data_IF_582009993884
#
_entry.id   IF_582009993884
#
_cell.length_a   1.000
_cell.length_b   1.000
_cell.length_c   1.000
_cell.angle_alpha   90.00
_cell.angle_beta   90.00
_cell.angle_gamma   90.00
#
_symmetry.space_group_name_H-M   'P 1'
#
loop_
_entity.id
_entity.type
_entity.pdbx_description
1 polymer ?
#
# COMPACT_ATOMS: atom_id res chain seq x y z
N UNK A 1 -0.55 -15.89 -12.11
CA UNK A 1 -0.81 -14.33 -12.10
C UNK A 1 -0.44 -13.30 -10.57
N UNK A 2 -0.42 -12.09 -11.21
CA UNK A 2 0.25 -10.98 -9.85
C UNK A 2 -0.35 -9.68 -10.04
N UNK A 3 -0.80 -10.04 -9.01
CA UNK A 3 -1.86 -8.41 -9.03
C UNK A 3 -1.18 -7.71 -7.56
N UNK A 4 -1.45 -6.07 -8.09
CA UNK A 4 -0.74 -5.36 -6.93
C UNK A 4 -2.53 -4.73 -6.49
N UNK A 5 -2.94 -4.40 -5.58
CA UNK A 5 -3.99 -3.54 -5.09
C UNK A 5 -3.14 -2.25 -4.06
N UNK A 6 -2.84 -1.27 -4.90
CA UNK A 6 -2.29 0.24 -3.65
C UNK A 6 -3.37 1.15 -3.56
N UNK A 7 -2.97 2.01 -2.64
CA UNK A 7 -3.45 3.45 -2.63
C UNK A 7 -3.43 3.47 -1.07
N UNK A 8 -4.25 4.88 -0.83
CA UNK A 8 -3.82 5.53 0.43
C UNK A 8 -4.12 4.59 1.71
N UNK A 9 -3.10 5.64 2.58
CA UNK A 9 -3.37 4.72 4.64
C UNK A 9 -4.83 5.16 4.41
N UNK A 10 -5.32 4.25 5.34
CA UNK A 10 -6.81 4.23 5.93
C UNK A 10 -7.97 3.22 4.73
N UNK A 11 -6.99 2.95 3.51
CA UNK A 11 -8.28 3.09 2.64
C UNK A 11 -8.88 1.13 3.00
N UNK A 12 -8.12 0.53 3.72
CA UNK A 12 -8.94 -0.86 4.03
C UNK A 12 -7.98 -2.26 3.18
N UNK A 13 -6.76 -2.20 2.58
CA UNK A 13 -5.66 -2.87 1.97
C UNK A 13 -5.43 -4.02 3.06
N UNK A 14 -4.91 -3.56 4.24
CA UNK A 14 -4.79 -4.71 5.38
C UNK A 14 -6.10 -5.22 5.68
N UNK A 15 -7.42 -4.77 6.01
CA UNK A 15 -8.61 -5.32 6.02
C UNK A 15 -8.34 -6.63 4.83
N UNK A 16 -8.95 -6.11 3.49
CA UNK A 16 -8.93 -6.86 2.51
C UNK A 16 -8.13 -7.64 2.42
N UNK A 17 -6.26 -7.96 2.41
CA UNK A 17 -5.36 -8.83 2.70
C UNK A 17 -5.64 -9.90 3.43
N UNK A 18 -6.01 -9.68 5.02
CA UNK A 18 -6.42 -10.32 6.06
C UNK A 18 -7.50 -11.46 5.90
N UNK A 19 -8.98 -10.88 5.23
CA UNK A 19 -10.05 -11.33 4.70
C UNK A 19 -9.49 -12.43 3.48
N UNK A 20 -8.96 -11.81 2.48
CA UNK A 20 -8.45 -13.05 1.19
C UNK A 20 -7.92 -13.92 2.23
N UNK A 21 -6.73 -13.55 3.10
CA UNK A 21 -5.90 -14.66 3.70
C UNK A 21 -6.84 -15.81 4.44
N UNK A 22 -7.67 -15.00 4.99
CA UNK A 22 -8.75 -16.31 5.79
C UNK A 22 -9.72 -17.42 4.92
N UNK A 23 -9.87 -16.66 3.66
CA UNK A 23 -10.28 -17.85 2.60
C UNK A 23 -9.28 -18.77 1.79
N UNK A 24 -7.51 -18.69 2.27
CA UNK A 24 -7.03 -19.87 1.77
C UNK A 24 -6.05 -18.76 0.46
N UNK A 25 -6.65 -17.87 0.42
CA UNK A 25 -6.17 -16.75 -0.59
C UNK A 25 -4.45 -16.71 -0.74
N UNK A 26 -3.81 -16.62 -1.25
CA UNK A 26 -2.00 -15.81 -1.23
C UNK A 26 -2.21 -14.45 -1.37
N UNK A 27 -2.78 -13.89 -0.19
CA UNK A 27 -2.87 -12.13 -0.26
C UNK A 27 -1.61 -11.66 0.83
N UNK A 28 -1.33 -10.73 0.48
CA UNK A 28 -0.26 -10.37 1.75
C UNK A 28 -0.26 -8.68 1.71
N UNK A 29 -0.22 -8.19 2.92
CA UNK A 29 -0.31 -6.55 3.30
C UNK A 29 1.85 -6.76 2.83
N UNK A 30 1.86 -5.33 2.11
CA UNK A 30 3.48 -5.09 2.02
C UNK A 30 4.14 -4.84 2.51
N UNK A 31 3.46 -4.67 3.98
CA UNK A 31 4.35 -4.01 5.30
C UNK A 31 3.82 -4.96 6.05
N UNK A 32 3.79 -5.89 5.79
CA UNK A 32 3.75 -7.19 6.74
C UNK A 32 5.08 -8.21 6.18
N UNK A 33 5.56 -8.01 4.97
CA UNK A 33 6.71 -8.76 4.38
C UNK A 33 7.79 -8.47 4.45
N UNK A 34 8.22 -9.04 5.59
CA UNK A 34 9.85 -8.82 6.33
C UNK A 34 10.80 -8.49 4.89
N UNK A 35 11.67 -7.49 5.13
CA UNK A 35 12.28 -7.11 4.14
C UNK A 35 11.96 -6.95 2.43
N UNK A 36 10.81 -6.62 2.34
CA UNK A 36 10.24 -5.92 1.08
C UNK A 36 10.76 -4.19 1.21
N UNK A 37 10.66 -3.87 2.50
CA UNK A 37 10.49 -2.23 2.31
C UNK A 37 11.40 -1.83 3.33
N UNK A 38 11.71 -0.68 3.57
CA UNK A 38 12.70 -0.43 4.24
C UNK A 38 12.95 1.74 4.21
N UNK A 39 13.34 1.88 4.65
CA UNK A 39 13.32 3.81 4.99
C UNK A 39 14.76 3.93 4.50
N UNK A 40 14.64 5.00 3.80
CA UNK A 40 16.01 5.75 3.21
C UNK A 40 16.21 7.23 3.68
N UNK A 41 17.24 7.35 3.71
CA UNK A 41 17.78 8.71 3.83
C UNK A 41 17.80 9.70 2.07
N UNK A 42 18.06 10.74 2.43
CA UNK A 42 18.19 11.97 1.05
C UNK A 42 19.67 11.21 -0.03
N UNK A 43 20.32 10.44 0.79
CA UNK A 43 21.50 9.83 -0.29
C UNK A 43 21.26 8.37 -0.61
N UNK A 44 20.35 8.09 -0.51
CA UNK A 44 19.78 6.94 -0.62
C UNK A 44 20.29 5.39 0.36
N UNK A 45 20.62 6.25 1.54
CA UNK A 45 21.51 5.13 2.53
C UNK A 45 20.17 4.42 3.22
N UNK A 46 20.21 3.39 3.80
CA UNK A 46 18.82 2.49 4.49
C UNK A 46 18.92 3.39 6.22
N UNK A 47 18.22 3.77 6.80
CA UNK A 47 18.14 3.74 8.13
C UNK A 47 17.12 3.50 9.00
N UNK A 48 16.88 3.45 10.22
CA UNK A 48 15.87 2.61 10.69
C UNK A 48 14.80 3.48 10.79
N UNK A 49 14.09 2.90 10.74
CA UNK A 49 12.27 3.28 10.88
C UNK A 49 12.18 4.97 12.15
N UNK A 50 11.73 6.20 11.24
CA UNK A 50 11.54 7.02 11.85
C UNK A 50 10.50 7.18 12.97
N UNK A 51 10.76 8.23 14.16
CA UNK A 51 10.07 7.98 14.90
C UNK A 51 8.36 8.14 15.08
N UNK A 52 8.46 9.31 13.94
CA UNK A 52 7.11 9.58 13.12
C UNK A 52 7.15 10.41 11.89
N UNK A 53 5.81 10.49 11.33
CA UNK A 53 5.60 11.34 9.81
C UNK A 53 6.45 12.51 9.74
N UNK A 54 6.17 13.73 10.91
CA UNK A 54 7.54 14.41 10.77
C UNK A 54 8.52 14.80 10.81
N UNK A 55 9.22 13.55 11.38
CA UNK A 55 10.87 13.56 11.26
C UNK A 55 10.86 12.73 9.70
N UNK A 56 10.36 12.06 9.74
CA UNK A 56 10.41 11.14 8.38
C UNK A 56 10.10 12.82 6.75
N UNK A 57 9.19 13.54 7.21
CA UNK A 57 9.19 14.79 6.20
C UNK A 57 10.55 15.67 6.02
N UNK A 58 10.88 16.31 7.33
CA UNK A 58 11.91 17.16 7.86
C UNK A 58 13.03 16.78 7.29
N UNK A 59 13.11 15.51 7.48
CA UNK A 59 14.07 14.66 7.21
C UNK A 59 14.52 14.20 5.55
N UNK A 60 13.51 14.67 4.96
CA UNK A 60 13.49 13.77 3.29
C UNK A 60 13.44 12.40 3.28
N UNK A 61 13.10 11.65 4.30
CA UNK A 61 13.13 10.14 3.92
C UNK A 61 12.21 9.54 3.63
N UNK A 62 12.24 8.47 2.47
CA UNK A 62 11.58 7.51 2.23
C UNK A 62 11.48 6.32 2.23
N UNK A 63 10.41 5.84 2.27
CA UNK A 63 9.67 4.63 2.59
C UNK A 63 10.06 3.49 1.11
N UNK A 64 10.50 2.66 1.27
CA UNK A 64 10.93 2.35 -0.79
C UNK A 64 10.61 0.88 -0.71
N UNK A 65 10.23 0.39 -1.43
CA UNK A 65 10.60 -1.31 -1.61
C UNK A 65 11.85 -1.93 -2.63
N UNK A 66 11.90 -2.37 -2.69
CA UNK A 66 13.14 -3.61 -3.16
C UNK A 66 12.09 -3.99 -4.28
N UNK A 67 12.33 -3.84 -5.54
CA UNK A 67 12.02 -4.48 -6.41
C UNK A 67 12.50 -6.09 -6.44
N UNK A 68 14.38 -6.04 -6.47
CA UNK A 68 15.01 -7.27 -6.33
C UNK A 68 13.89 -8.25 -5.22
N UNK A 69 14.09 -7.93 -4.12
CA UNK A 69 13.44 -8.85 -3.46
C UNK A 69 11.87 -8.92 -3.66
N UNK A 70 11.19 -8.04 -4.44
CA UNK A 70 9.61 -8.27 -4.57
C UNK A 70 10.03 -9.41 -5.79
N UNK A 71 10.80 -8.81 -6.68
CA UNK A 71 10.66 -10.21 -8.01
C UNK A 71 10.57 -11.69 -7.46
N UNK A 72 11.74 -11.68 -6.18
CA UNK A 72 12.08 -13.05 -5.72
C UNK A 72 11.08 -13.81 -5.14
N UNK A 73 10.05 -12.81 -4.17
CA UNK A 73 8.87 -13.12 -3.45
C UNK A 73 7.98 -13.50 -4.61
N UNK A 74 7.38 -12.94 -5.72
CA UNK A 74 6.30 -13.38 -6.50
C UNK A 74 6.11 -14.49 -7.31
N UNK A 75 8.00 -14.68 -7.50
CA UNK A 75 8.23 -16.22 -8.31
C UNK A 75 8.26 -17.17 -7.69
N UNK A 76 7.51 -17.20 -6.27
CA UNK A 76 7.18 -18.46 -4.85
C UNK A 76 5.42 -18.80 -5.87
N UNK A 77 4.95 -17.83 -6.09
CA UNK A 77 3.83 -18.02 -6.73
C UNK A 77 2.95 -18.44 -7.83
N UNK A 78 2.18 -19.21 -8.24
CA UNK A 78 1.39 -19.15 -9.76
C UNK A 78 0.47 -18.18 -9.40
N UNK A 79 -0.55 -17.55 -8.64
CA UNK A 79 -1.23 -16.49 -8.47
C UNK A 79 -0.90 -16.00 -6.80
N UNK A 80 -0.95 -14.57 -6.90
CA UNK A 80 -0.59 -13.98 -5.16
C UNK A 80 -1.24 -12.20 -5.67
N UNK A 81 -1.96 -12.11 -4.98
CA UNK A 81 -2.32 -10.57 -4.46
C UNK A 81 -1.44 -9.63 -3.14
N UNK A 82 -1.16 -8.56 -3.54
CA UNK A 82 -0.15 -7.59 -3.27
C UNK A 82 -0.82 -6.47 -2.50
N UNK A 83 -0.90 -6.46 -1.18
CA UNK A 83 -1.79 -4.85 -0.84
C UNK A 83 -0.49 -3.96 -0.42
N UNK A 84 -0.65 -3.05 -0.69
CA UNK A 84 0.50 -1.93 -0.11
C UNK A 84 0.68 -0.28 -1.05
N UNK A 85 1.46 0.12 -0.63
CA UNK A 85 2.34 1.45 -1.70
C UNK A 85 3.76 1.66 -1.03
N UNK A 86 4.56 2.38 -1.56
CA UNK A 86 5.55 2.61 -1.44
C UNK A 86 5.85 3.86 -1.87
N UNK A 87 6.84 4.92 -1.62
CA UNK A 87 7.31 6.05 -2.31
C UNK A 87 8.29 5.98 -4.44
N UNK A 88 8.39 4.51 -4.20
CA UNK A 88 9.02 3.87 -5.73
C UNK A 88 7.97 3.00 -6.34
N UNK A 89 6.59 2.88 -5.80
CA UNK A 89 5.44 2.13 -6.32
C UNK A 89 5.23 2.23 -7.96
N UNK A 90 5.33 2.73 -8.66
CA UNK A 90 5.66 2.99 -9.94
C UNK A 90 7.05 1.94 -10.49
N UNK A 91 7.86 1.65 -9.83
CA UNK A 91 8.63 1.19 -10.41
C UNK A 91 8.34 -0.67 -10.11
N UNK A 92 7.63 -1.05 -9.37
CA UNK A 92 6.79 -2.12 -9.47
C UNK A 92 5.97 -2.54 -10.50
N UNK A 93 5.45 -1.91 -10.92
CA UNK A 93 4.24 -1.75 -11.84
C UNK A 93 4.60 -3.07 -13.02
N UNK A 94 5.91 -2.97 -13.81
CA UNK A 94 5.92 -4.14 -14.71
C UNK A 94 6.41 -5.38 -14.04
N UNK A 95 6.04 -5.40 -12.91
CA UNK A 95 6.06 -6.96 -12.11
C UNK A 95 4.62 -7.48 -11.67
N UNK A 96 3.56 -6.56 -12.15
CA UNK A 96 2.13 -7.14 -12.19
C UNK A 96 1.65 -7.31 -13.20
N UNK A 97 0.26 -8.30 -13.34
CA UNK A 97 -0.39 -8.79 -14.49
C UNK A 97 -1.48 -7.60 -14.09
N UNK A 98 -1.86 -7.31 -13.48
CA UNK A 98 -2.77 -6.64 -12.84
C UNK A 98 -2.56 -5.51 -11.56
N UNK A 99 -3.13 -4.63 -11.90
CA UNK A 99 -2.87 -3.46 -10.78
C UNK A 99 -4.33 -2.51 -10.81
N UNK A 100 -4.60 -2.35 -9.25
CA UNK A 100 -5.91 -1.94 -9.26
C UNK A 100 -5.71 -0.62 -7.93
N UNK A 101 -6.63 0.48 -8.03
CA UNK A 101 -6.25 1.39 -7.04
C UNK A 101 -7.22 1.27 -6.08
N UNK A 102 -7.30 0.96 -4.74
CA UNK A 102 -8.37 1.07 -3.99
C UNK A 102 -8.85 2.53 -3.62
N UNK A 103 -9.44 2.53 -3.79
CA UNK A 103 -9.79 4.30 -3.28
C UNK A 103 -10.84 4.48 -1.96
N UNK A 104 -10.69 4.85 -1.15
CA UNK A 104 -11.96 4.95 0.07
C UNK A 104 -12.50 6.64 -0.19
N UNK A 105 -13.83 6.60 0.50
CA UNK A 105 -14.47 7.45 0.68
C UNK A 105 -13.88 8.72 1.87
N UNK A 106 -12.78 10.41 1.27
CA UNK A 106 -12.50 10.79 2.04
C UNK A 106 -12.72 11.19 3.70
N UNK A 107 -14.30 11.01 4.00
CA UNK A 107 -14.61 10.87 5.29
C UNK A 107 -14.14 9.77 6.38
N UNK A 108 -14.29 8.91 5.53
CA UNK A 108 -14.31 7.11 6.21
C UNK A 108 -13.00 6.86 6.25
N UNK A 109 -11.83 7.58 5.58
CA UNK A 109 -10.81 7.87 5.49
C UNK A 109 -10.03 8.68 6.80
N UNK A 110 -10.64 9.46 6.95
CA UNK A 110 -10.49 10.66 8.06
C UNK A 110 -10.80 9.86 9.45
N UNK A 111 -11.71 9.44 9.15
CA UNK A 111 -12.33 8.86 10.61
C UNK A 111 -11.25 7.57 11.06
N UNK A 112 -10.90 6.45 9.83
CA UNK A 112 -10.22 5.21 10.38
C UNK A 112 -8.13 6.02 10.41
N UNK A 113 -8.13 7.13 10.16
CA UNK A 113 -6.53 7.38 10.40
C UNK A 113 -7.03 8.19 11.93
N UNK A 114 -8.09 8.77 12.18
CA UNK A 114 -7.92 9.24 13.91
C UNK A 114 -8.58 8.24 14.67
N UNK A 115 -8.51 6.80 14.15
CA UNK A 115 -9.21 6.06 14.74
C UNK A 115 -8.29 5.97 16.10
N UNK A 116 -8.52 5.52 17.57
CA UNK A 116 -7.67 4.90 18.70
C UNK A 116 -6.78 4.03 18.52
N UNK A 117 -7.49 2.90 17.35
CA UNK A 117 -6.82 1.91 17.73
C UNK A 117 -5.69 1.29 16.32
N UNK A 118 -5.35 2.68 15.66
CA UNK A 118 -4.54 2.94 14.89
C UNK A 118 -3.02 3.52 15.38
N UNK A 119 -2.55 2.47 16.52
CA UNK A 119 -1.06 2.43 16.87
C UNK A 119 -0.24 2.41 15.79
N UNK A 120 -0.05 3.16 14.73
CA UNK A 120 0.89 3.93 13.62
C UNK A 120 1.67 4.82 14.52
N UNK A 121 3.21 4.88 14.97
CA UNK A 121 3.60 6.25 15.07
C UNK A 121 3.17 7.53 13.52
N UNK A 122 3.67 6.44 12.69
CA UNK A 122 3.32 7.15 11.34
C UNK A 122 2.57 7.69 11.08
N UNK A 123 1.46 7.80 11.29
CA UNK A 123 -0.20 8.17 11.17
C UNK A 123 -0.78 8.95 12.34
N UNK A 124 0.11 9.29 13.61
CA UNK A 124 -0.96 10.10 14.85
C UNK A 124 -0.49 11.53 14.59
N UNK A 125 0.42 12.28 13.98
CA UNK A 125 0.15 13.73 14.14
C UNK A 125 0.48 14.37 12.22
N UNK A 126 0.55 13.57 11.01
CA UNK A 126 0.43 14.04 10.02
C UNK A 126 -0.75 13.46 9.12
N UNK A 127 -2.45 13.66 9.67
CA UNK A 127 -3.13 13.35 8.46
C UNK A 127 -3.18 14.40 7.22
N UNK A 128 -2.48 15.53 7.26
CA UNK A 128 -2.56 16.04 6.08
C UNK A 128 -1.63 15.67 5.12
N UNK A 129 0.03 15.46 5.70
CA UNK A 129 0.69 14.79 5.04
C UNK A 129 -0.05 13.51 4.44
N UNK A 130 -0.46 12.36 5.20
CA UNK A 130 -0.91 11.12 4.77
C UNK A 130 -1.92 11.46 2.97
N UNK A 131 -2.78 12.35 3.78
CA UNK A 131 -4.12 12.88 2.68
C UNK A 131 -3.18 12.94 1.15
N UNK A 132 -2.12 14.14 1.19
CA UNK A 132 -1.04 14.35 -0.23
C UNK A 132 -0.36 13.42 -0.44
N UNK A 133 -0.59 12.32 0.18
CA UNK A 133 0.66 11.22 -0.03
C UNK A 133 -0.25 10.59 -0.89
N UNK A 134 -1.97 10.26 -0.29
CA UNK A 134 -3.13 10.02 -0.80
C UNK A 134 -3.52 10.03 -2.05
N UNK A 135 -3.13 11.80 -2.32
CA UNK A 135 -3.84 12.47 -3.32
C UNK A 135 -2.51 12.42 -4.71
N UNK A 136 -1.52 12.29 -4.29
CA UNK A 136 -0.05 11.38 -5.22
C UNK A 136 -0.44 10.30 -5.49
N UNK A 137 -1.38 8.94 -5.21
CA UNK A 137 -0.80 7.96 -5.85
C UNK A 137 -2.38 7.91 -6.27
N UNK A 138 -3.50 8.55 -5.97
CA UNK A 138 -4.64 9.32 -6.85
C UNK A 138 -4.18 9.46 -8.15
N UNK A 139 -3.84 10.36 -8.24
CA UNK A 139 -3.03 10.67 -9.39
C UNK A 139 -2.52 9.96 -10.49
N UNK A 140 -1.26 9.12 -9.71
CA UNK A 140 -0.38 8.48 -10.46
C UNK A 140 -1.44 7.17 -11.34
N UNK A 141 -2.56 6.69 -10.78
CA UNK A 141 -3.19 5.57 -10.67
C UNK A 141 -4.39 6.72 -12.16
N UNK A 142 -4.69 7.54 -11.66
CA UNK A 142 -5.35 8.07 -12.81
C UNK A 142 -4.68 8.39 -14.35
N UNK A 143 -3.38 9.01 -13.96
CA UNK A 143 -2.31 9.13 -15.12
C UNK A 143 -1.99 7.75 -16.18
N UNK A 144 -2.20 6.49 -15.05
CA UNK A 144 -2.16 5.55 -15.94
C UNK A 144 -2.83 4.78 -16.15
N UNK A 145 -3.86 5.22 -15.79
CA UNK A 145 -5.29 4.51 -16.65
C UNK A 145 -5.74 2.70 -15.37
N UNK A 146 -5.36 2.98 -14.50
CA UNK A 146 -5.68 2.06 -13.75
C UNK A 146 -6.84 1.91 -12.95
N UNK A 147 -7.48 1.04 -13.11
CA UNK A 147 -8.74 0.39 -13.00
C UNK A 147 -8.96 0.91 -11.07
N UNK A 148 -10.48 1.65 -10.82
CA UNK A 148 -10.66 2.01 -9.46
C UNK A 148 -11.15 0.89 -8.95
N UNK A 149 -10.85 0.13 -7.32
CA UNK A 149 -11.76 -0.26 -6.83
C UNK A 149 -12.20 0.49 -5.64
N UNK A 150 -14.14 0.47 -5.12
CA UNK A 150 -14.51 0.80 -4.12
C UNK A 150 -14.07 0.24 -3.00
N UNK A 151 -13.62 0.55 -1.83
CA UNK A 151 -13.17 0.68 -1.18
C UNK A 151 -14.54 0.33 0.36
N UNK A 152 -15.89 0.59 -0.31
CA UNK A 152 -17.17 0.34 0.36
C UNK A 152 -17.30 -1.59 -0.29
N UNK A 153 -17.27 -1.87 -0.64
CA UNK A 153 -17.05 -3.05 -1.22
C UNK A 153 -16.69 -4.33 -0.39
N UNK A 154 -17.38 -5.43 -0.75
CA UNK A 154 -16.85 -6.69 0.69
C UNK A 154 -15.99 -7.16 -0.07
N UNK A 155 -14.74 -7.81 0.78
CA UNK A 155 -13.73 -8.59 0.46
C UNK A 155 -14.22 -9.74 -0.93
N UNK A 156 -15.64 -9.90 -1.12
CA UNK A 156 -15.83 -10.74 -1.81
C UNK A 156 -16.31 -10.44 -3.07
N UNK A 157 -16.71 -9.47 -3.07
CA UNK A 157 -17.27 -8.48 -4.57
C UNK A 157 -16.09 -7.87 -4.97
N UNK A 158 -14.85 -7.40 -4.03
CA UNK A 158 -13.60 -7.02 -4.61
C UNK A 158 -12.79 -7.85 -5.20
N UNK A 159 -12.75 -9.60 -4.62
CA UNK A 159 -12.06 -10.46 -5.01
C UNK A 159 -13.07 -10.66 -6.18
N UNK A 160 -13.85 -11.01 -6.60
CA UNK A 160 -14.41 -11.34 -7.87
C UNK A 160 -14.16 -10.18 -8.65
N UNK A 161 -13.49 -8.98 -8.52
CA UNK A 161 -13.05 -7.89 -9.51
C UNK A 161 -11.61 -8.36 -9.87
N UNK A 162 -10.63 -8.65 -8.86
CA UNK A 162 -9.30 -8.56 -8.93
C UNK A 162 -8.70 -10.24 -9.32
N UNK A 163 -10.00 -11.26 -9.04
CA UNK A 163 -9.42 -12.81 -9.85
C UNK A 163 -9.87 -13.41 -10.97
N UNK A 164 -10.55 -12.06 -11.78
CA UNK A 164 -11.06 -12.31 -13.47
C UNK A 164 -9.48 -11.98 -13.92
#
# INVERSE_FOLDING_TARGET
MKVLIFGPSASGKTYLSQALQNLGIHAFDGDDIEGLSAWYNKNGKKIVTPENADEAITNHYSFLWSKKFLTNFLSKFSTVYIFGGSGNITHMFDLFDKIYFLKANPEIQRKRLQSVFRKNPMMDRNEKGLMVWGDWLEEVAQKKGITFLDASQTPEQIFEIISQ
#
